data_IF_007428100983
#
_entry.id   IF_007428100983
#
_cell.length_a   1.000
_cell.length_b   1.000
_cell.length_c   1.000
_cell.angle_alpha   90.00
_cell.angle_beta   90.00
_cell.angle_gamma   90.00
#
_symmetry.space_group_name_H-M   'P 1'
#
loop_
_entity.id
_entity.type
_entity.pdbx_description
1 polymer ?
#
# COMPACT_ATOMS: atom_id res chain seq x y z
N UNK A 1 -2.23 -24.97 13.17
CA UNK A 1 -3.79 -24.36 12.14
C UNK A 1 -3.45 -23.43 11.41
N UNK A 2 -3.96 -23.42 10.47
CA UNK A 2 -3.46 -22.38 9.54
C UNK A 2 -4.66 -21.33 9.76
N UNK A 3 -4.35 -20.35 10.00
CA UNK A 3 -5.83 -19.33 9.75
C UNK A 3 -5.26 -18.83 8.56
N UNK A 4 -5.76 -19.08 7.37
CA UNK A 4 -5.41 -18.66 6.55
C UNK A 4 -6.77 -17.15 6.31
N UNK A 5 -6.02 -16.44 6.09
CA UNK A 5 -6.97 -14.55 5.79
C UNK A 5 -8.11 -15.39 4.57
N UNK A 6 -8.89 -15.69 4.97
CA UNK A 6 -10.04 -16.19 4.33
C UNK A 6 -10.38 -14.69 3.89
N UNK A 7 -9.95 -14.68 2.59
CA UNK A 7 -10.98 -13.69 1.78
C UNK A 7 -12.39 -14.22 1.64
N UNK A 8 -13.26 -13.37 1.88
CA UNK A 8 -14.70 -13.54 1.76
C UNK A 8 -15.36 -14.37 0.66
N UNK A 9 -15.12 -15.29 -0.48
CA UNK A 9 -15.58 -15.28 -1.39
C UNK A 9 -16.95 -15.44 -1.84
N UNK A 10 -17.90 -15.28 -0.84
CA UNK A 10 -19.79 -15.23 -0.48
C UNK A 10 -20.21 -13.73 -1.65
N UNK A 11 -19.73 -12.66 -1.57
CA UNK A 11 -20.39 -11.61 -2.17
C UNK A 11 -19.33 -11.14 -3.75
N UNK A 12 -18.28 -12.01 -3.79
CA UNK A 12 -17.69 -12.25 -5.19
C UNK A 12 -18.58 -13.29 -5.66
N UNK A 13 -18.62 -14.52 -5.16
CA UNK A 13 -19.59 -15.53 -6.16
C UNK A 13 -20.80 -14.87 -6.97
N UNK A 14 -21.82 -13.92 -6.18
CA UNK A 14 -23.11 -13.53 -6.56
C UNK A 14 -22.56 -12.41 -7.57
N UNK A 15 -21.62 -12.08 -7.64
CA UNK A 15 -21.84 -11.03 -8.77
C UNK A 15 -20.40 -11.17 -9.96
N UNK A 16 -19.60 -12.03 -9.95
CA UNK A 16 -18.83 -12.56 -10.52
C UNK A 16 -19.40 -12.70 -12.02
N UNK A 17 -20.41 -13.46 -12.57
CA UNK A 17 -20.88 -13.38 -13.54
C UNK A 17 -20.60 -11.98 -14.35
N UNK A 18 -21.25 -10.65 -13.81
CA UNK A 18 -22.03 -9.89 -14.30
C UNK A 18 -20.38 -9.17 -14.38
N UNK A 19 -19.31 -8.87 -13.24
CA UNK A 19 -17.98 -8.79 -13.79
C UNK A 19 -17.10 -9.35 -14.89
N UNK A 20 -17.45 -10.79 -15.12
CA UNK A 20 -17.07 -11.21 -16.13
C UNK A 20 -17.44 -10.92 -17.61
N UNK A 21 -18.70 -10.40 -17.49
CA UNK A 21 -19.64 -9.55 -18.79
C UNK A 21 -19.54 -8.50 -19.34
N UNK A 22 -19.32 -7.71 -18.21
CA UNK A 22 -18.96 -6.12 -18.25
C UNK A 22 -17.39 -6.12 -18.69
N UNK A 23 -16.59 -7.23 -18.28
CA UNK A 23 -14.99 -7.10 -18.63
C UNK A 23 -15.03 -7.28 -20.47
N UNK A 24 -15.45 -8.48 -20.54
CA UNK A 24 -15.71 -8.85 -21.68
C UNK A 24 -16.03 -7.75 -22.43
N UNK A 25 -16.83 -7.51 -22.01
CA UNK A 25 -17.57 -5.91 -23.45
C UNK A 25 -16.59 -5.19 -23.31
N UNK A 26 -15.96 -4.65 -22.44
CA UNK A 26 -14.87 -3.80 -22.94
C UNK A 26 -13.34 -3.89 -23.36
N UNK A 27 -13.50 -4.93 -23.04
CA UNK A 27 -11.90 -5.58 -24.41
C UNK A 27 -13.24 -5.87 -26.04
N UNK A 28 -14.16 -6.81 -25.71
CA UNK A 28 -14.55 -6.61 -27.43
C UNK A 28 -15.17 -4.84 -28.13
N UNK A 29 -15.52 -4.14 -27.21
CA UNK A 29 -15.38 -2.97 -27.82
C UNK A 29 -14.15 -2.11 -28.08
N UNK A 30 -13.13 -2.64 -27.53
CA UNK A 30 -11.54 -2.32 -27.58
C UNK A 30 -10.93 -3.16 -29.52
N UNK A 31 -11.58 -4.38 -29.39
CA UNK A 31 -10.54 -5.31 -30.56
C UNK A 31 -10.51 -4.39 -31.78
N UNK A 32 -11.57 -4.16 -32.36
CA UNK A 32 -11.02 -3.31 -33.79
C UNK A 32 -11.21 -1.57 -33.72
N UNK A 33 -10.57 -1.12 -32.49
CA UNK A 33 -10.23 0.10 -32.18
C UNK A 33 -9.82 0.65 -33.90
N UNK A 34 -10.46 1.49 -34.43
CA UNK A 34 -9.39 2.19 -35.74
C UNK A 34 -8.47 3.58 -35.87
N UNK A 35 -8.35 3.54 -34.11
CA UNK A 35 -7.21 4.78 -34.19
C UNK A 35 -8.11 5.95 -33.60
N UNK A 36 -9.66 6.83 -34.53
CA UNK A 36 -9.63 7.46 -34.35
C UNK A 36 -11.17 7.85 -33.89
N UNK A 37 -12.02 6.86 -34.22
CA UNK A 37 -13.78 6.72 -32.97
C UNK A 37 -13.36 6.35 -31.76
N UNK A 38 -14.10 7.73 -31.18
CA UNK A 38 -13.72 7.56 -29.63
C UNK A 38 -15.28 6.83 -29.33
N UNK A 39 -15.94 6.36 -29.87
CA UNK A 39 -17.11 5.62 -29.22
C UNK A 39 -16.95 4.46 -28.72
N UNK A 40 -16.00 3.25 -29.02
CA UNK A 40 -15.67 1.92 -28.44
C UNK A 40 -14.64 2.71 -26.99
N UNK A 41 -13.90 3.57 -26.85
CA UNK A 41 -13.30 4.12 -25.50
C UNK A 41 -13.82 4.33 -24.88
N UNK A 42 -15.08 4.89 -24.77
CA UNK A 42 -16.53 5.79 -23.79
C UNK A 42 -17.44 4.49 -23.87
N UNK A 43 -17.43 3.25 -24.54
CA UNK A 43 -17.90 2.11 -24.29
C UNK A 43 -17.63 1.37 -23.26
N UNK A 44 -16.12 0.97 -23.90
CA UNK A 44 -15.45 0.80 -22.83
C UNK A 44 -14.84 0.80 -21.54
N UNK A 45 -14.95 2.42 -21.35
CA UNK A 45 -14.85 3.43 -20.04
C UNK A 45 -16.39 3.17 -19.42
N UNK A 46 -17.50 2.80 -20.18
CA UNK A 46 -18.53 2.90 -19.17
C UNK A 46 -19.17 1.37 -18.48
N UNK A 47 -18.39 0.26 -19.36
CA UNK A 47 -18.25 -1.48 -18.77
C UNK A 47 -17.61 -1.28 -17.90
N UNK A 48 -15.71 -0.78 -17.41
CA UNK A 48 -15.42 -0.56 -16.48
C UNK A 48 -15.64 0.27 -15.68
N UNK A 49 -16.87 1.06 -15.73
CA UNK A 49 -17.54 1.50 -14.91
C UNK A 49 -18.63 0.57 -13.95
N UNK A 50 -19.11 -0.05 -14.80
CA UNK A 50 -19.92 -0.73 -14.00
C UNK A 50 -18.57 -2.31 -13.37
N UNK A 51 -17.96 -2.68 -13.78
CA UNK A 51 -17.13 -3.39 -13.16
C UNK A 51 -16.80 -2.61 -11.54
N UNK A 52 -16.67 -1.18 -11.78
CA UNK A 52 -15.99 -0.37 -10.78
C UNK A 52 -17.25 -0.61 -9.79
N UNK A 53 -18.44 -0.44 -10.34
CA UNK A 53 -19.55 -0.13 -8.82
C UNK A 53 -19.96 -1.39 -8.54
N UNK A 54 -19.73 -2.33 -9.24
CA UNK A 54 -19.66 -4.01 -8.76
C UNK A 54 -18.63 -4.05 -7.68
N UNK A 55 -17.53 -3.69 -7.78
CA UNK A 55 -16.23 -4.17 -7.00
C UNK A 55 -16.42 -3.68 -5.63
N UNK A 56 -17.22 -2.31 -5.43
CA UNK A 56 -17.64 -1.57 -4.15
C UNK A 56 -18.66 -2.63 -3.07
N UNK A 57 -19.03 -3.66 -3.84
CA UNK A 57 -19.52 -4.59 -2.87
C UNK A 57 -18.62 -5.84 -1.97
N UNK A 58 -17.33 -5.66 -2.48
CA UNK A 58 -16.45 -7.03 -2.24
C UNK A 58 -15.50 -5.68 -1.68
N UNK A 59 -14.55 -6.26 -0.81
CA UNK A 59 -13.41 -5.35 -0.32
C UNK A 59 -12.43 -5.88 -1.21
N UNK A 60 -12.41 -5.73 -2.68
CA UNK A 60 -11.43 -5.77 -3.53
C UNK A 60 -10.72 -4.71 -3.63
N UNK A 61 -9.80 -3.96 -2.42
CA UNK A 61 -9.20 -2.20 -2.91
C UNK A 61 -8.14 -2.35 -3.96
N UNK A 62 -7.32 -3.17 -4.41
CA UNK A 62 -6.32 -2.81 -5.45
C UNK A 62 -6.91 -3.34 -7.17
N UNK A 63 -7.81 -4.27 -7.02
CA UNK A 63 -8.84 -4.77 -7.65
C UNK A 63 -9.78 -3.57 -8.59
N UNK A 64 -10.35 -2.46 -7.44
CA UNK A 64 -11.15 -1.26 -7.60
C UNK A 64 -10.56 -0.26 -8.52
N UNK A 65 -8.90 -0.31 -7.38
CA UNK A 65 -7.84 0.86 -8.09
C UNK A 65 -7.62 0.42 -9.40
N UNK A 66 -7.26 -0.83 -9.77
CA UNK A 66 -6.82 -1.07 -11.55
C UNK A 66 -7.44 -0.49 -11.87
N UNK A 67 -9.37 -0.99 -12.08
CA UNK A 67 -10.58 -0.88 -12.35
C UNK A 67 -10.92 0.62 -12.61
N UNK A 68 -10.58 1.19 -12.18
CA UNK A 68 -10.92 3.20 -11.88
C UNK A 68 -9.28 3.63 -12.43
N UNK A 69 -8.29 3.54 -11.98
CA UNK A 69 -7.36 3.96 -13.54
C UNK A 69 -7.34 3.56 -14.66
N UNK A 70 -8.05 2.00 -15.07
CA UNK A 70 -7.50 1.60 -16.43
C UNK A 70 -9.17 2.41 -17.10
N UNK A 71 -10.30 2.82 -16.18
CA UNK A 71 -11.44 3.78 -16.92
C UNK A 71 -10.89 5.57 -16.87
N UNK A 72 -9.96 5.51 -16.21
CA UNK A 72 -9.58 6.86 -16.37
C UNK A 72 -9.10 7.46 -18.01
N UNK A 73 -7.91 6.25 -17.80
CA UNK A 73 -6.96 6.21 -18.92
C UNK A 73 -7.92 6.15 -20.61
N UNK A 74 -9.01 5.25 -20.72
CA UNK A 74 -9.83 5.37 -21.37
C UNK A 74 -10.71 6.74 -21.83
N UNK A 75 -11.21 7.52 -20.73
CA UNK A 75 -12.18 8.74 -20.49
C UNK A 75 -10.58 9.66 -21.21
N UNK A 76 -9.49 9.89 -20.77
CA UNK A 76 -8.07 10.71 -21.15
C UNK A 76 -7.74 10.20 -22.86
N UNK A 77 -8.69 9.41 -23.30
CA UNK A 77 -8.05 8.93 -25.09
C UNK A 77 -9.09 9.31 -25.69
N UNK A 78 -10.18 9.72 -24.96
CA UNK A 78 -11.47 9.92 -25.63
C UNK A 78 -11.50 11.42 -25.45
N UNK A 79 -10.95 12.37 -25.00
CA UNK A 79 -10.74 13.29 -24.59
C UNK A 79 -9.52 14.18 -25.13
N UNK A 80 -8.51 13.50 -25.17
CA UNK A 80 -7.10 13.88 -25.36
C UNK A 80 -7.01 12.94 -26.87
N UNK A 81 -6.70 13.52 -27.76
CA UNK A 81 -5.78 13.09 -29.31
C UNK A 81 -4.99 12.56 -29.18
N UNK A 82 -3.90 13.45 -28.53
CA UNK A 82 -2.44 12.90 -28.00
C UNK A 82 -2.20 12.13 -27.52
N UNK A 83 -3.17 10.65 -26.82
CA UNK A 83 -3.54 9.83 -25.89
C UNK A 83 -3.60 8.87 -26.69
N UNK A 84 -4.15 8.51 -28.25
CA UNK A 84 -5.07 7.93 -28.73
C UNK A 84 -3.75 6.93 -29.05
N UNK A 85 -3.35 6.08 -28.79
CA UNK A 85 -2.22 5.57 -29.29
C UNK A 85 -2.63 3.69 -28.73
N UNK A 86 -2.43 2.70 -30.01
CA UNK A 86 -2.81 1.81 -30.10
C UNK A 86 -2.26 1.11 -28.87
N UNK A 87 -0.65 1.23 -28.46
CA UNK A 87 -0.11 0.71 -27.81
C UNK A 87 -0.87 1.10 -26.09
N UNK A 88 -1.45 2.38 -26.30
CA UNK A 88 -2.12 2.59 -24.96
C UNK A 88 -3.65 1.10 -25.02
N UNK A 89 -4.42 1.25 -25.61
CA UNK A 89 -5.32 0.67 -26.12
C UNK A 89 -4.87 -1.19 -25.59
N UNK A 90 -3.61 -1.44 -26.12
CA UNK A 90 -3.20 -2.84 -25.34
C UNK A 90 -2.79 -2.84 -24.32
N UNK A 91 -2.06 -1.75 -23.72
CA UNK A 91 -2.13 -1.85 -22.73
C UNK A 91 -3.63 -2.40 -21.59
N UNK A 92 -4.23 -1.36 -21.82
CA UNK A 92 -6.03 -2.00 -21.17
C UNK A 92 -6.23 -2.79 -21.47
N UNK A 93 -6.21 -3.48 -22.67
CA UNK A 93 -6.65 -5.00 -23.03
C UNK A 93 -5.81 -5.87 -21.99
N UNK A 94 -4.63 -5.54 -21.53
CA UNK A 94 -3.81 -6.30 -20.79
C UNK A 94 -4.10 -6.19 -19.05
N UNK A 95 -4.77 -4.97 -18.80
CA UNK A 95 -5.20 -4.49 -17.15
C UNK A 95 -6.96 -5.36 -17.27
N UNK A 96 -7.24 -5.29 -18.30
CA UNK A 96 -8.79 -5.89 -18.20
C UNK A 96 -8.71 -7.63 -18.47
N UNK A 97 -7.38 -8.05 -19.03
CA UNK A 97 -7.27 -9.59 -19.44
C UNK A 97 -6.50 -9.87 -17.65
N UNK A 98 -5.75 -8.96 -17.06
CA UNK A 98 -5.07 -9.08 -15.56
C UNK A 98 -6.04 -8.88 -14.55
N UNK A 99 -7.04 -8.31 -14.53
CA UNK A 99 -8.39 -8.15 -13.66
C UNK A 99 -8.92 -9.68 -13.88
N UNK A 100 -9.49 -9.89 -14.83
CA UNK A 100 -10.14 -11.40 -15.15
C UNK A 100 -9.61 -12.80 -14.53
N UNK A 101 -8.34 -12.53 -14.89
CA UNK A 101 -7.02 -13.48 -14.46
C UNK A 101 -7.12 -14.04 -13.05
N UNK A 102 -6.93 -12.61 -12.32
CA UNK A 102 -6.61 -12.17 -11.02
C UNK A 102 -8.57 -12.97 -9.93
N UNK A 103 -9.35 -12.28 -10.49
CA UNK A 103 -10.75 -12.82 -10.33
C UNK A 103 -11.18 -14.49 -10.35
N UNK A 104 -10.65 -14.88 -11.70
CA UNK A 104 -10.76 -16.44 -11.63
C UNK A 104 -9.59 -17.31 -10.83
N UNK A 105 -8.70 -16.57 -10.29
CA UNK A 105 -7.37 -17.62 -9.63
C UNK A 105 -8.28 -17.09 -8.42
N UNK A 106 -8.98 -16.14 -7.73
CA UNK A 106 -9.78 -16.19 -6.16
C UNK A 106 -10.82 -17.44 -6.35
N UNK A 107 -11.81 -17.07 -7.50
CA UNK A 107 -12.69 -18.32 -7.48
C UNK A 107 -12.10 -19.59 -7.69
N UNK A 108 -10.51 -19.95 -8.09
CA UNK A 108 -10.52 -20.83 -8.02
C UNK A 108 -9.32 -21.28 -6.71
N UNK A 109 -9.52 -20.61 -5.65
CA UNK A 109 -8.95 -20.48 -4.21
C UNK A 109 -7.24 -19.94 -4.37
N UNK A 110 -6.99 -19.34 -5.23
CA UNK A 110 -5.45 -18.59 -4.91
C UNK A 110 -5.60 -17.84 -3.75
N UNK A 111 -4.28 -17.53 -3.11
CA UNK A 111 -4.07 -17.37 -2.33
C UNK A 111 -4.41 -15.04 -3.21
N UNK A 112 -5.07 -14.73 -2.10
CA UNK A 112 -5.55 -12.84 -1.78
C UNK A 112 -4.68 -12.22 -1.59
N UNK A 113 -3.68 -11.78 -2.84
CA UNK A 113 -2.39 -10.49 -2.96
C UNK A 113 -2.27 -9.53 -4.07
N UNK A 114 -3.40 -8.64 -3.89
CA UNK A 114 -3.33 -7.49 -5.03
C UNK A 114 -1.90 -6.96 -5.49
N UNK A 115 -0.92 -7.33 -5.18
CA UNK A 115 0.31 -6.32 -5.52
C UNK A 115 0.51 -7.58 -6.75
N UNK A 116 0.12 -9.05 -7.18
CA UNK A 116 -0.09 -9.54 -8.35
C UNK A 116 0.15 -8.26 -9.44
N UNK A 117 -1.12 -7.36 -8.91
CA UNK A 117 -1.46 -6.55 -10.27
C UNK A 117 -0.66 -5.39 -10.07
N UNK A 118 0.07 -5.10 -9.31
CA UNK A 118 1.33 -3.91 -9.50
C UNK A 118 2.13 -3.67 -10.69
N UNK A 119 2.06 -4.53 -11.15
CA UNK A 119 3.43 -4.13 -12.95
C UNK A 119 2.05 -3.42 -14.15
N UNK A 120 1.10 -4.07 -14.22
CA UNK A 120 -0.05 -3.64 -14.96
C UNK A 120 -0.73 -2.21 -14.59
N UNK A 121 -0.75 -2.10 -13.29
CA UNK A 121 -1.25 -0.61 -12.34
C UNK A 121 -0.33 0.19 -12.73
N UNK A 122 1.29 -0.13 -12.63
CA UNK A 122 2.24 1.19 -12.77
C UNK A 122 2.35 1.30 -14.37
N UNK A 123 1.96 0.26 -15.46
CA UNK A 123 1.75 0.66 -16.72
C UNK A 123 0.72 1.55 -17.14
N UNK A 124 0.07 1.42 -16.36
CA UNK A 124 -1.40 1.85 -16.47
C UNK A 124 -1.65 3.24 -15.97
N UNK A 125 -0.89 3.68 -14.69
CA UNK A 125 -0.40 5.06 -14.55
C UNK A 125 0.67 6.04 -15.41
N UNK A 126 1.41 4.94 -15.53
CA UNK A 126 2.86 5.99 -16.65
C UNK A 126 1.88 5.79 -17.79
N UNK A 127 1.22 5.48 -18.56
CA UNK A 127 0.30 5.29 -19.56
C UNK A 127 -0.60 7.04 -19.74
N UNK A 128 -0.70 7.09 -18.74
CA UNK A 128 -1.91 8.59 -18.40
C UNK A 128 -0.91 9.54 -17.73
N UNK A 129 0.72 9.69 -17.80
CA UNK A 129 1.49 10.31 -17.60
C UNK A 129 1.63 11.00 -16.49
N UNK A 130 1.36 10.34 -15.26
CA UNK A 130 1.23 10.69 -13.61
C UNK A 130 2.81 10.44 -13.33
N UNK A 131 2.73 10.68 -11.80
CA UNK A 131 4.00 10.23 -11.22
C UNK A 131 3.92 8.96 -10.91
N UNK A 132 5.09 7.86 -11.14
CA UNK A 132 5.22 6.74 -10.61
C UNK A 132 4.20 5.73 -9.04
N UNK A 133 3.93 5.32 -8.81
CA UNK A 133 2.27 5.03 -7.95
C UNK A 133 3.58 4.49 -6.30
N UNK A 134 3.02 5.10 -5.13
CA UNK A 134 4.29 4.04 -4.54
C UNK A 134 4.19 2.38 -4.69
N UNK A 135 5.20 1.65 -4.35
CA UNK A 135 5.38 0.32 -4.72
C UNK A 135 4.33 -0.72 -3.88
N UNK A 136 3.76 0.40 -2.59
CA UNK A 136 3.12 -0.56 -1.75
C UNK A 136 1.41 0.60 -1.73
N UNK A 137 1.46 0.53 -3.18
CA UNK A 137 0.08 1.08 -3.67
C UNK A 137 -1.21 0.08 -3.53
N UNK A 138 -0.26 -1.20 -4.18
CA UNK A 138 -1.57 -1.99 -3.82
C UNK A 138 -1.54 -3.31 -2.38
N UNK A 139 -0.82 -3.02 -1.54
CA UNK A 139 -0.41 -3.66 -0.65
C UNK A 139 -1.51 -3.14 0.46
N UNK A 140 -2.06 -4.06 0.90
CA UNK A 140 -3.52 -4.17 1.81
C UNK A 140 -3.01 -5.80 2.53
N UNK A 141 -2.40 -5.52 3.68
CA UNK A 141 -2.06 -6.18 4.89
C UNK A 141 -3.12 -6.08 5.89
N UNK A 142 -3.33 -7.24 6.57
CA UNK A 142 -4.46 -6.99 7.94
C UNK A 142 -3.88 -5.89 8.91
N UNK A 143 -4.52 -4.84 8.67
CA UNK A 143 -4.03 -3.66 9.78
C UNK A 143 -4.73 -3.57 11.13
N UNK A 144 -5.66 -4.51 11.40
CA UNK A 144 -5.69 -4.68 12.54
C UNK A 144 -5.78 -5.49 13.65
N UNK A 145 -5.02 -6.16 13.04
CA UNK A 145 -4.15 -6.98 14.02
C UNK A 145 -3.59 -5.77 15.25
N UNK A 146 -3.52 -6.42 16.47
CA UNK A 146 -2.66 -5.62 17.40
C UNK A 146 -1.91 -6.19 18.23
N UNK A 147 -0.31 -6.29 17.83
CA UNK A 147 1.10 -6.31 18.97
C UNK A 147 0.39 -6.24 20.25
N UNK A 148 1.25 -6.98 20.95
CA UNK A 148 0.85 -7.37 23.03
C UNK A 148 2.40 -6.39 23.20
N UNK A 149 1.65 -5.91 24.10
CA UNK A 149 2.83 -4.85 25.23
C UNK A 149 3.38 -5.84 25.72
N UNK A 150 4.96 -6.00 25.60
CA UNK A 150 5.86 -6.59 27.03
C UNK A 150 5.45 -6.13 28.42
N UNK A 151 5.85 -4.70 28.14
CA UNK A 151 5.95 -3.77 29.18
C UNK A 151 4.94 -2.87 29.43
N UNK A 152 4.22 -2.94 30.58
CA UNK A 152 2.99 -2.17 31.27
C UNK A 152 2.93 -0.28 30.51
N UNK A 153 2.20 0.04 30.00
CA UNK A 153 2.01 1.56 29.56
C UNK A 153 2.39 2.88 30.29
N UNK A 154 3.88 3.38 30.24
CA UNK A 154 4.21 4.14 31.21
C UNK A 154 2.79 4.98 31.35
N UNK A 155 3.15 5.31 33.55
CA UNK A 155 1.69 6.44 33.63
C UNK A 155 2.36 7.83 33.84
N UNK A 156 2.08 8.02 32.74
CA UNK A 156 2.72 9.86 32.41
C UNK A 156 1.15 10.39 32.40
N UNK A 157 0.99 11.79 32.72
CA UNK A 157 0.14 12.70 32.52
C UNK A 157 0.62 12.79 31.15
N UNK A 158 -0.73 13.66 30.71
CA UNK A 158 -1.05 14.18 29.31
C UNK A 158 0.55 15.03 28.76
N UNK A 159 0.94 15.75 29.31
CA UNK A 159 1.65 17.15 29.82
C UNK A 159 3.12 16.32 29.44
N UNK A 160 3.14 16.02 30.50
CA UNK A 160 4.50 14.91 30.51
C UNK A 160 4.85 13.83 29.27
N UNK A 161 3.87 13.04 29.23
CA UNK A 161 3.96 12.44 27.67
C UNK A 161 4.05 13.46 26.44
N UNK A 162 3.37 14.36 26.54
CA UNK A 162 3.50 15.13 24.92
C UNK A 162 4.85 16.08 25.04
N UNK A 163 5.58 16.57 26.43
CA UNK A 163 7.12 17.13 26.34
C UNK A 163 7.89 15.65 26.17
N UNK A 164 7.74 14.86 26.38
CA UNK A 164 8.44 13.25 25.94
C UNK A 164 8.18 13.04 24.56
N UNK A 165 7.57 12.99 23.81
CA UNK A 165 7.56 12.94 22.37
C UNK A 165 7.71 14.29 21.93
N UNK A 166 7.63 15.20 22.00
CA UNK A 166 8.69 16.68 21.43
C UNK A 166 9.78 16.22 21.69
N UNK A 167 10.83 15.56 22.32
CA UNK A 167 11.94 15.75 22.72
C UNK A 167 12.34 14.82 21.60
N UNK A 168 11.47 13.23 21.73
CA UNK A 168 12.04 12.12 20.74
C UNK A 168 11.63 12.67 19.21
N UNK A 169 10.60 13.25 18.95
CA UNK A 169 10.12 13.68 17.33
C UNK A 169 11.59 15.08 17.22
N UNK A 170 12.36 15.70 18.10
CA UNK A 170 13.26 16.71 17.68
C UNK A 170 14.85 15.75 17.76
N UNK A 171 15.04 14.43 18.27
CA UNK A 171 16.15 14.00 18.15
C UNK A 171 15.65 13.11 16.55
N UNK A 172 14.89 12.74 16.68
CA UNK A 172 14.30 11.99 14.84
C UNK A 172 14.05 12.95 13.96
N UNK A 173 14.20 14.21 13.76
CA UNK A 173 14.12 15.18 13.09
C UNK A 173 15.61 15.17 12.80
N UNK A 174 16.75 15.53 13.58
CA UNK A 174 18.00 15.71 13.56
C UNK A 174 18.60 14.41 12.88
N UNK A 175 18.30 13.27 13.49
CA UNK A 175 18.26 11.78 12.41
C UNK A 175 17.91 11.79 11.11
N UNK A 176 17.08 12.35 10.93
CA UNK A 176 16.02 12.48 9.57
C UNK A 176 16.88 13.04 8.60
N UNK A 177 17.37 14.55 9.08
CA UNK A 177 18.28 15.26 8.32
C UNK A 177 19.81 14.85 7.96
N UNK A 178 20.50 14.28 8.91
CA UNK A 178 21.65 13.36 8.29
C UNK A 178 21.62 12.33 7.05
N UNK A 179 20.56 11.17 7.63
CA UNK A 179 20.48 10.42 6.98
C UNK A 179 19.83 10.91 4.89
N UNK A 180 18.55 11.93 5.28
CA UNK A 180 18.17 12.38 3.55
C UNK A 180 19.65 13.61 3.22
N UNK A 181 20.46 14.19 4.03
CA UNK A 181 21.34 14.75 3.14
C UNK A 181 22.74 13.16 2.92
N UNK A 182 22.64 12.35 3.26
CA UNK A 182 23.50 11.46 3.58
C UNK A 182 24.67 11.80 4.13
N UNK A 183 24.88 12.61 4.81
CA UNK A 183 25.48 13.03 6.19
C UNK A 183 26.11 12.31 6.74
N UNK A 184 26.62 11.07 7.44
CA UNK A 184 26.70 10.45 8.63
C UNK A 184 25.69 9.76 8.94
N UNK A 185 24.76 8.97 7.42
CA UNK A 185 23.56 8.47 7.65
C UNK A 185 23.80 7.29 8.49
N UNK A 186 24.14 6.53 9.01
CA UNK A 186 24.65 5.66 10.13
C UNK A 186 24.03 6.05 11.43
N UNK A 187 24.72 7.06 12.11
CA UNK A 187 24.28 8.23 13.11
C UNK A 187 22.92 8.55 13.05
N UNK A 188 22.71 8.98 12.11
CA UNK A 188 21.02 9.55 11.53
C UNK A 188 20.17 8.59 11.64
N UNK A 189 20.14 7.18 11.12
CA UNK A 189 19.33 5.85 11.31
C UNK A 189 19.27 5.62 13.34
N UNK A 190 20.39 5.53 13.46
CA UNK A 190 20.79 5.86 14.97
C UNK A 190 19.44 6.00 15.72
N UNK A 191 19.53 7.44 15.34
CA UNK A 191 18.83 8.57 16.48
C UNK A 191 17.38 8.59 16.11
N UNK A 192 17.03 7.63 14.46
CA UNK A 192 15.71 7.66 14.61
C UNK A 192 15.45 6.58 15.04
N UNK A 193 15.91 5.27 15.01
CA UNK A 193 15.84 4.46 15.85
C UNK A 193 15.28 4.05 17.18
N UNK A 194 15.99 5.10 17.84
CA UNK A 194 16.13 5.18 19.07
C UNK A 194 15.20 6.26 19.82
N UNK A 195 14.43 7.50 18.78
CA UNK A 195 13.55 8.38 19.09
C UNK A 195 12.18 7.26 18.88
N UNK A 196 11.88 6.22 17.87
CA UNK A 196 10.79 5.92 17.73
C UNK A 196 10.70 4.68 18.69
N UNK A 197 11.78 4.27 19.33
CA UNK A 197 11.36 3.18 20.25
C UNK A 197 11.51 4.05 21.65
N UNK A 198 11.33 5.29 21.75
CA UNK A 198 10.76 5.73 22.44
C UNK A 198 9.06 6.20 22.59
N UNK A 199 8.94 6.67 21.53
CA UNK A 199 7.83 7.27 21.10
C UNK A 199 6.77 5.89 21.25
N UNK A 200 7.28 4.63 20.95
CA UNK A 200 6.66 3.28 21.11
C UNK A 200 6.45 3.00 22.31
N UNK A 201 7.02 3.51 23.73
CA UNK A 201 7.08 3.51 24.98
C UNK A 201 6.15 4.29 25.40
N UNK A 202 5.88 5.26 25.02
CA UNK A 202 4.94 6.54 25.35
C UNK A 202 3.81 6.09 24.91
N UNK A 203 4.02 4.90 23.62
CA UNK A 203 2.35 5.30 23.01
C UNK A 203 0.99 4.80 23.41
N UNK A 204 0.36 5.82 23.42
CA UNK A 204 -1.08 5.35 24.23
C UNK A 204 -2.06 3.95 23.81
N UNK A 205 -2.71 3.17 24.00
CA UNK A 205 -3.42 2.38 23.52
C UNK A 205 -2.77 1.52 22.59
N UNK A 206 -3.54 0.35 22.42
CA UNK A 206 -2.94 -0.74 21.39
C UNK A 206 -2.69 -0.71 19.72
N UNK A 207 -3.38 0.37 19.49
CA UNK A 207 -3.45 0.50 18.22
C UNK A 207 -2.16 1.79 17.90
N UNK A 208 -1.77 2.64 18.69
CA UNK A 208 -0.55 3.65 18.68
C UNK A 208 0.43 2.62 18.69
N UNK A 209 0.18 1.69 20.08
CA UNK A 209 1.99 0.91 20.35
C UNK A 209 2.14 0.06 19.07
N UNK A 210 1.11 -0.94 18.37
CA UNK A 210 1.13 -1.22 17.00
C UNK A 210 2.00 -0.71 16.11
N UNK A 211 1.63 0.55 15.98
CA UNK A 211 1.80 1.07 14.99
C UNK A 211 3.41 1.42 14.80
N UNK A 212 3.79 2.36 15.91
CA UNK A 212 5.75 2.60 16.56
C UNK A 212 6.33 1.20 17.21
N UNK A 213 5.57 0.48 17.78
CA UNK A 213 6.38 -0.97 17.47
C UNK A 213 6.73 -1.32 15.88
N UNK A 214 6.16 -1.46 14.98
CA UNK A 214 6.28 -1.46 13.69
C UNK A 214 7.24 -0.68 12.96
N UNK A 215 6.87 0.65 13.15
CA UNK A 215 8.30 1.64 12.55
C UNK A 215 9.51 1.22 13.75
N UNK A 216 9.59 0.73 14.59
CA UNK A 216 10.63 0.46 15.37
C UNK A 216 11.33 -0.72 14.44
N UNK A 217 10.47 -1.68 14.13
CA UNK A 217 11.18 -2.49 13.20
C UNK A 217 11.54 -2.16 11.81
N UNK A 218 11.23 -1.11 11.42
CA UNK A 218 11.36 -0.86 10.48
C UNK A 218 12.95 -0.14 10.37
N UNK A 219 12.99 1.19 11.39
CA UNK A 219 14.36 1.59 11.66
C UNK A 219 15.28 1.21 11.84
N UNK A 220 15.03 -0.12 12.52
CA UNK A 220 16.09 -1.40 13.16
C UNK A 220 16.64 -1.86 11.38
N UNK A 221 15.88 -2.19 10.79
CA UNK A 221 15.97 -2.81 9.44
C UNK A 221 16.82 -1.94 8.35
N UNK A 222 16.45 -0.51 8.56
CA UNK A 222 17.17 0.28 7.97
C UNK A 222 18.59 0.61 8.02
N UNK A 223 18.87 0.78 9.59
CA UNK A 223 20.30 1.14 10.19
C UNK A 223 21.01 -0.37 10.21
N UNK A 224 20.21 -1.40 9.75
CA UNK A 224 20.72 -2.48 9.67
C UNK A 224 21.47 -2.65 8.28
N UNK A 225 21.07 -1.78 7.25
CA UNK A 225 21.06 -2.18 5.60
C UNK A 225 19.88 -3.04 5.24
N UNK A 226 19.31 -3.93 5.72
CA UNK A 226 18.41 -4.82 5.16
C UNK A 226 17.08 -4.46 4.34
N UNK A 227 16.61 -3.14 3.84
CA UNK A 227 15.57 -2.79 3.42
C UNK A 227 16.28 -1.53 1.88
N UNK A 228 15.65 -1.55 0.83
CA UNK A 228 16.79 -0.29 -0.21
C UNK A 228 15.78 0.66 0.29
N UNK A 229 17.31 1.95 0.51
CA UNK A 229 16.28 3.21 0.48
C UNK A 229 16.30 4.11 -0.70
N UNK A 230 15.13 3.85 -1.09
CA UNK A 230 14.40 4.46 -2.09
C UNK A 230 13.62 6.11 -1.90
N UNK A 231 13.69 6.89 -2.31
CA UNK A 231 12.90 7.81 -2.50
C UNK A 231 11.12 7.69 -2.00
N UNK A 232 10.79 6.66 -2.24
CA UNK A 232 9.56 6.37 -1.41
C UNK A 232 9.79 6.17 0.16
N UNK A 233 10.97 5.52 0.68
CA UNK A 233 10.96 5.13 2.15
C UNK A 233 11.48 6.56 2.53
N UNK A 234 11.97 7.01 1.96
CA UNK A 234 12.46 8.69 2.20
C UNK A 234 11.16 9.20 3.15
N UNK A 235 9.87 9.17 2.30
CA UNK A 235 9.11 9.99 2.24
C UNK A 235 8.06 9.53 3.33
N UNK A 236 8.13 8.02 3.76
CA UNK A 236 7.66 6.97 4.61
C UNK A 236 8.12 7.37 5.65
N UNK A 237 9.60 8.14 6.40
CA UNK A 237 10.49 8.57 7.25
C UNK A 237 9.69 10.04 7.64
N UNK A 238 9.67 10.62 5.70
CA UNK A 238 9.13 12.13 6.52
C UNK A 238 7.57 11.85 7.02
N UNK A 239 6.55 10.90 7.11
CA UNK A 239 5.67 10.92 6.99
C UNK A 239 5.40 10.50 8.52
N UNK A 240 6.19 9.34 8.75
CA UNK A 240 6.94 8.72 10.41
C UNK A 240 6.98 10.18 10.91
N UNK A 241 7.59 11.14 11.14
CA UNK A 241 7.58 12.86 11.61
C UNK A 241 6.39 13.40 11.75
N UNK A 242 5.39 13.24 10.63
CA UNK A 242 4.21 13.50 10.88
C UNK A 242 3.31 13.44 11.86
N UNK A 243 3.10 11.52 12.01
CA UNK A 243 2.63 10.95 12.64
C UNK A 243 2.88 11.43 14.08
N UNK A 244 4.26 11.20 14.62
CA UNK A 244 4.77 12.48 15.52
C UNK A 244 3.89 13.36 16.24
N UNK A 245 3.97 14.15 15.48
CA UNK A 245 3.54 15.37 15.68
C UNK A 245 1.81 15.81 15.74
N UNK A 246 1.40 14.77 15.07
CA UNK A 246 -0.07 14.02 15.45
C UNK A 246 -0.58 13.65 16.91
N UNK A 247 0.47 12.56 17.24
CA UNK A 247 0.55 12.21 18.54
C UNK A 247 0.69 12.99 19.30
N UNK A 248 1.66 14.01 19.55
CA UNK A 248 1.89 15.10 20.38
C UNK A 248 0.74 16.11 20.37
N UNK A 249 0.11 16.85 19.69
CA UNK A 249 -1.25 17.35 19.61
C UNK A 249 -2.32 16.56 19.87
N UNK A 250 -2.53 15.85 20.42
CA UNK A 250 -3.27 14.88 21.17
C UNK A 250 -4.12 14.09 19.93
N UNK A 251 -4.19 13.86 18.92
CA UNK A 251 -4.10 12.68 17.78
C UNK A 251 -3.95 11.58 18.18
N UNK A 252 -4.89 10.51 18.38
CA UNK A 252 -5.41 8.97 18.75
C UNK A 252 -5.24 8.30 16.79
N UNK A 253 -5.36 8.83 16.26
CA UNK A 253 -5.55 8.47 14.82
C UNK A 253 -4.84 7.66 13.76
N UNK A 254 -4.41 6.84 13.51
CA UNK A 254 -3.41 6.37 12.99
C UNK A 254 -4.07 6.77 11.24
N UNK A 255 -2.26 7.00 10.76
CA UNK A 255 -2.83 7.18 8.97
C UNK A 255 -2.72 6.31 8.08
N UNK A 256 -3.87 5.41 7.98
CA UNK A 256 -4.03 3.70 7.41
C UNK A 256 -2.90 3.81 6.14
N UNK A 257 -2.55 4.76 5.05
CA UNK A 257 -1.55 4.49 4.09
C UNK A 257 0.15 4.38 4.81
N UNK A 258 0.39 5.73 5.72
CA UNK A 258 1.50 4.92 6.58
C UNK A 258 2.05 3.79 7.41
N UNK A 259 0.90 3.60 7.84
CA UNK A 259 0.48 1.99 8.27
C UNK A 259 1.02 0.78 7.36
N UNK A 260 0.32 1.02 6.54
CA UNK A 260 0.86 -0.09 5.20
C UNK A 260 1.81 0.16 4.52
N UNK A 261 2.09 1.48 4.15
CA UNK A 261 3.70 1.92 3.60
C UNK A 261 4.53 1.17 4.48
N UNK A 262 4.68 1.27 5.61
CA UNK A 262 5.49 0.80 6.79
C UNK A 262 5.54 -0.95 6.89
N UNK A 263 4.70 -1.45 6.91
CA UNK A 263 4.69 -2.72 6.64
C UNK A 263 5.22 -3.74 5.44
N UNK A 264 5.08 -2.35 4.44
CA UNK A 264 5.31 -3.00 3.03
C UNK A 264 6.79 -2.88 3.07
N UNK A 265 7.69 -2.29 3.57
CA UNK A 265 9.46 -2.08 3.65
C UNK A 265 9.58 -3.13 5.04
N UNK A 266 8.45 -3.40 5.47
CA UNK A 266 9.12 -4.54 6.28
C UNK A 266 8.97 -5.80 6.17
N UNK A 267 8.13 -6.18 4.91
CA UNK A 267 7.84 -7.29 4.47
C UNK A 267 8.60 -7.36 3.56
N UNK A 268 9.63 -6.69 3.03
CA UNK A 268 10.95 -7.08 1.87
C UNK A 268 12.13 -7.95 2.41
N UNK A 269 12.28 -7.86 3.91
CA UNK A 269 13.68 -8.56 4.52
C UNK A 269 13.31 -9.79 4.96
N UNK A 270 13.78 -10.96 5.08
CA UNK A 270 13.99 -12.12 5.19
C UNK A 270 15.24 -12.54 6.42
N UNK A 271 15.27 -11.63 7.04
CA UNK A 271 16.18 -12.10 8.34
C UNK A 271 15.10 -12.79 9.33
N UNK A 272 15.82 -13.68 9.81
CA UNK A 272 14.85 -14.54 10.77
C UNK A 272 14.81 -13.75 12.28
N UNK A 273 15.77 -12.84 12.80
CA UNK A 273 15.84 -12.29 13.88
C UNK A 273 15.31 -10.65 13.50
N UNK A 274 15.41 -10.56 15.17
CA UNK A 274 15.20 -8.71 15.24
C UNK A 274 13.85 -8.13 15.35
N UNK A 275 13.70 -7.09 15.51
CA UNK A 275 11.58 -6.08 15.47
C UNK A 275 11.52 -6.91 14.26
N UNK A 276 12.05 -6.73 12.78
CA UNK A 276 11.46 -6.57 11.49
C UNK A 276 10.94 -8.16 11.25
N UNK A 277 11.90 -9.30 12.07
CA UNK A 277 11.38 -10.36 11.39
C UNK A 277 10.03 -10.76 13.04
N UNK A 278 9.85 -10.23 14.03
CA UNK A 278 8.61 -10.16 14.76
C UNK A 278 7.66 -9.56 14.75
N UNK A 279 7.84 -8.22 13.70
CA UNK A 279 6.45 -7.75 12.89
C UNK A 279 6.23 -8.45 11.58
N UNK A 280 6.96 -9.27 10.44
CA UNK A 280 6.53 -10.04 9.90
C UNK A 280 5.93 -11.07 10.05
N UNK A 281 6.09 -11.88 11.42
CA UNK A 281 5.27 -12.99 11.66
C UNK A 281 4.43 -12.20 12.30
N UNK A 282 4.11 -11.56 12.92
CA UNK A 282 2.72 -11.10 13.65
C UNK A 282 1.90 -10.47 12.84
N UNK A 283 2.28 -10.00 11.52
CA UNK A 283 1.21 -10.01 10.18
C UNK A 283 1.46 -10.82 9.37
N UNK A 284 1.96 -11.89 9.54
CA UNK A 284 1.99 -12.75 8.53
C UNK A 284 2.30 -12.55 6.94
N UNK A 285 3.30 -11.10 7.29
CA UNK A 285 3.81 -10.73 6.04
C UNK A 285 4.46 -11.81 4.61
N UNK A 286 5.25 -12.54 5.63
CA UNK A 286 6.25 -13.92 4.51
C UNK A 286 5.49 -14.13 3.35
N UNK A 287 3.96 -14.80 3.62
CA UNK A 287 3.55 -14.89 2.35
C UNK A 287 2.58 -13.71 1.36
N UNK A 288 3.17 -12.90 1.74
CA UNK A 288 3.35 -11.43 0.45
C UNK A 288 4.57 -11.11 -0.12
N UNK A 289 5.70 -12.00 0.51
CA UNK A 289 6.91 -11.70 0.01
C UNK A 289 7.42 -12.33 -1.14
N UNK A 290 6.76 -13.41 -1.82
CA UNK A 290 6.74 -14.06 -3.35
C UNK A 290 5.97 -12.75 -4.23
N UNK A 291 5.42 -11.77 -4.26
CA UNK A 291 4.79 -11.03 -4.43
C UNK A 291 5.54 -9.82 -4.70
N UNK A 292 6.62 -9.26 -3.89
CA UNK A 292 7.59 -8.05 -4.05
C UNK A 292 8.63 -8.24 -4.67
N UNK A 293 8.68 -9.34 -5.36
CA UNK A 293 10.24 -9.67 -6.39
C UNK A 293 9.23 -9.26 -8.03
#
# INVERSE_FOLDING_TARGET
MSVEMDFDLGPLTWIKGELDNALDAAGAALADWNGQDITPLKAAAAHLHQVYGALQIVDLQGVSLLTSETERLLSEMAEQVEKRHHETVDTVLRAIAALKAYLDGLMAGAPHAELKLSPIYQEVVARRGGEPPAPSELFYPDTATRASRQEPEMPLDDAARTRAIHGARSQYQRGLLLFLQNRDAMAGLTQMELAVRQVERLAPGAAQFTFWWTAAGLMEMLRRGRVPTDNWLKRVCGRVDLQMRRLMEGSRQLADRLFRDVLYYVAQDDASEGRGAEVRQHFQLQRLRRFLQ
#
